data_IF_069574676204
#
_entry.id   IF_069574676204
#
_cell.length_a   1.000
_cell.length_b   1.000
_cell.length_c   1.000
_cell.angle_alpha   90.00
_cell.angle_beta   90.00
_cell.angle_gamma   90.00
#
_symmetry.space_group_name_H-M   'P 1'
#
loop_
_entity.id
_entity.type
_entity.pdbx_description
1 polymer ?
#
# COMPACT_ATOMS: atom_id res chain seq x y z
N UNK A 1 0.10 16.77 0.65
CA UNK A 1 -0.84 15.71 1.39
C UNK A 1 0.26 15.63 2.53
N UNK A 2 -0.33 15.08 3.88
CA UNK A 2 -0.28 14.44 4.97
C UNK A 2 0.01 13.11 4.73
N UNK A 3 1.42 12.44 3.84
CA UNK A 3 1.55 10.68 3.98
C UNK A 3 1.99 10.16 5.16
N UNK A 4 1.11 9.55 5.65
CA UNK A 4 1.82 8.26 7.24
C UNK A 4 2.71 7.53 6.34
N UNK A 5 3.94 7.41 7.13
CA UNK A 5 5.03 6.53 6.83
C UNK A 5 4.27 5.29 7.31
N UNK A 6 4.79 3.92 6.58
CA UNK A 6 4.55 2.87 6.81
C UNK A 6 4.97 2.63 8.22
N UNK A 7 6.49 2.55 8.53
CA UNK A 7 6.44 2.35 9.78
C UNK A 7 6.17 3.07 11.53
N UNK A 8 5.38 3.86 10.79
CA UNK A 8 4.79 5.28 11.92
C UNK A 8 3.62 4.53 12.25
N UNK A 9 3.10 3.86 11.19
CA UNK A 9 1.59 2.93 11.54
C UNK A 9 0.98 2.51 12.58
N UNK A 10 1.96 1.57 13.02
CA UNK A 10 1.89 0.72 14.45
C UNK A 10 2.04 1.37 15.56
N UNK A 11 2.56 2.89 15.61
CA UNK A 11 2.87 3.59 16.58
C UNK A 11 1.76 4.63 16.92
N UNK A 12 1.13 5.05 15.94
CA UNK A 12 -0.21 5.83 15.51
C UNK A 12 -1.05 5.77 17.41
N UNK A 13 -1.75 6.70 17.84
CA UNK A 13 -2.20 7.12 18.71
C UNK A 13 -3.62 6.23 18.63
N UNK A 14 -3.95 5.20 19.40
CA UNK A 14 -5.74 4.99 19.27
C UNK A 14 -6.58 5.91 18.26
N UNK A 15 -6.27 7.21 18.48
CA UNK A 15 -7.34 8.56 18.10
C UNK A 15 -6.98 8.86 16.79
N UNK A 16 -5.76 8.86 16.46
CA UNK A 16 -5.01 9.08 15.19
C UNK A 16 -5.77 8.19 14.03
N UNK A 17 -6.04 6.56 14.33
CA UNK A 17 -6.70 5.43 13.46
C UNK A 17 -7.50 5.23 13.65
N UNK A 18 -8.23 6.13 14.05
CA UNK A 18 -9.87 6.15 14.28
C UNK A 18 -10.17 7.14 12.57
N UNK A 19 -9.67 7.74 11.98
CA UNK A 19 -9.37 8.80 11.22
C UNK A 19 -9.00 8.05 9.91
N UNK A 20 -9.30 8.00 8.29
CA UNK A 20 -8.58 7.67 7.42
C UNK A 20 -7.48 8.11 7.44
N UNK A 21 -6.34 7.41 6.95
CA UNK A 21 -4.82 8.27 6.54
C UNK A 21 -4.63 7.97 4.75
N UNK A 22 -3.66 8.87 5.23
CA UNK A 22 -2.84 9.01 3.14
C UNK A 22 -1.57 8.47 4.00
N UNK A 23 -0.94 7.66 2.56
CA UNK A 23 -0.18 6.75 2.61
C UNK A 23 0.47 6.22 1.39
N UNK A 24 1.79 5.94 1.20
CA UNK A 24 2.31 5.56 -0.11
C UNK A 24 2.96 4.37 0.04
N UNK A 25 3.76 3.55 -0.73
CA UNK A 25 4.64 2.43 -0.82
C UNK A 25 4.32 1.37 -1.64
N UNK A 26 5.68 1.14 -1.93
CA UNK A 26 6.29 0.09 -3.06
C UNK A 26 5.17 -1.27 -2.75
N UNK A 27 4.36 -1.45 -3.64
CA UNK A 27 3.45 -2.94 -4.10
C UNK A 27 4.38 -4.00 -3.88
N UNK A 28 4.41 -5.17 -3.32
CA UNK A 28 4.69 -6.36 -3.24
C UNK A 28 4.10 -7.04 -2.70
N UNK A 29 3.81 -8.63 -3.05
CA UNK A 29 3.15 -9.34 -3.09
C UNK A 29 1.29 -9.47 -2.69
N UNK A 30 0.93 -10.25 -3.92
CA UNK A 30 -0.17 -9.52 -4.15
C UNK A 30 -1.55 -10.70 -4.32
N UNK A 31 -2.64 -11.13 -3.31
CA UNK A 31 -3.35 -12.08 -3.22
C UNK A 31 -4.77 -11.33 -3.76
N UNK A 32 -4.73 -12.11 -4.80
CA UNK A 32 -6.79 -12.05 -5.51
C UNK A 32 -7.78 -13.33 -5.05
N UNK A 33 -8.48 -12.75 -4.82
CA UNK A 33 -9.81 -13.26 -4.17
C UNK A 33 -11.14 -12.70 -4.81
N UNK A 34 -10.97 -13.09 -6.28
CA UNK A 34 -12.23 -13.03 -7.02
C UNK A 34 -13.69 -14.13 -6.99
N UNK A 35 -13.58 -15.53 -6.46
CA UNK A 35 -14.12 -16.65 -6.64
C UNK A 35 -15.65 -16.73 -5.99
N UNK A 36 -15.77 -15.33 -5.14
CA UNK A 36 -17.02 -14.78 -4.56
C UNK A 36 -17.53 -13.47 -5.19
N UNK A 37 -18.55 -13.73 -6.51
CA UNK A 37 -18.85 -12.31 -7.10
C UNK A 37 -19.40 -11.16 -5.85
N UNK A 38 -19.78 -11.55 -4.85
CA UNK A 38 -20.64 -10.44 -3.83
C UNK A 38 -19.20 -10.46 -2.72
N UNK A 39 -18.15 -10.67 -2.89
CA UNK A 39 -17.48 -10.23 -1.89
C UNK A 39 -15.95 -10.29 -2.39
N UNK A 40 -16.21 -9.77 -3.63
CA UNK A 40 -14.51 -9.43 -4.19
C UNK A 40 -13.30 -8.67 -3.35
N UNK A 41 -12.11 -9.28 -3.05
CA UNK A 41 -11.12 -8.81 -2.27
C UNK A 41 -9.72 -9.22 -3.19
N UNK A 42 -8.83 -7.92 -3.32
CA UNK A 42 -7.54 -7.91 -3.20
C UNK A 42 -6.67 -7.63 -1.78
N UNK A 43 -5.84 -8.43 -1.82
CA UNK A 43 -4.58 -8.29 -0.67
C UNK A 43 -3.50 -7.61 -1.60
N UNK A 44 -2.68 -7.17 -0.87
CA UNK A 44 -1.71 -6.74 -1.34
C UNK A 44 -0.92 -6.34 -0.02
N UNK A 45 0.50 -6.33 -0.31
CA UNK A 45 1.44 -5.43 0.74
C UNK A 45 1.97 -3.95 0.17
N UNK A 46 2.21 -3.17 0.62
CA UNK A 46 3.58 -2.09 0.39
C UNK A 46 4.68 -1.87 1.84
N UNK A 47 5.78 -1.09 1.28
CA UNK A 47 6.66 -1.41 1.83
C UNK A 47 7.29 0.35 1.51
N UNK A 48 7.70 0.78 2.87
CA UNK A 48 8.32 1.98 3.04
C UNK A 48 9.43 2.36 2.44
N UNK A 49 10.66 3.16 2.33
CA UNK A 49 12.24 3.08 2.38
C UNK A 49 12.98 2.46 3.30
N UNK A 50 12.60 1.87 4.56
CA UNK A 50 12.96 1.27 5.51
C UNK A 50 12.74 -0.13 5.41
N UNK A 51 11.83 -0.67 4.31
CA UNK A 51 11.25 -2.19 4.34
C UNK A 51 10.44 -2.53 5.73
N UNK A 52 9.76 -1.50 6.29
CA UNK A 52 8.66 -1.84 6.58
C UNK A 52 7.39 -1.63 6.38
N UNK A 53 6.69 -2.92 6.70
CA UNK A 53 5.64 -3.55 5.90
C UNK A 53 4.29 -3.29 6.29
N UNK A 54 3.34 -3.04 5.54
CA UNK A 54 1.60 -3.38 5.80
C UNK A 54 0.77 -3.96 4.87
N UNK A 55 0.03 -4.76 5.22
CA UNK A 55 -0.91 -5.27 4.76
C UNK A 55 -1.85 -4.19 4.06
N UNK A 56 -2.76 -4.44 2.88
CA UNK A 56 -3.78 -3.85 2.31
C UNK A 56 -4.78 -4.79 1.70
N UNK A 57 -6.21 -4.13 1.97
CA UNK A 57 -7.10 -4.83 1.24
C UNK A 57 -7.99 -3.69 1.40
N UNK A 58 -8.52 -4.15 -0.35
CA UNK A 58 -9.49 -3.81 -1.37
C UNK A 58 -10.47 -4.53 -1.44
N UNK A 59 -11.61 -3.75 -1.39
CA UNK A 59 -12.76 -4.99 -1.33
C UNK A 59 -13.65 -4.39 -2.36
N UNK A 60 -15.08 -4.98 -3.10
CA UNK A 60 -15.29 -4.85 -3.87
C UNK A 60 -15.17 -4.09 -5.10
N UNK A 61 -15.63 -2.97 -5.53
CA UNK A 61 -14.76 -2.18 -7.12
C UNK A 61 -14.16 -1.75 -6.61
N UNK A 62 -13.37 -1.59 -5.57
CA UNK A 62 -11.94 -1.04 -5.48
C UNK A 62 -11.01 -2.43 -5.30
N UNK A 63 -11.41 -3.47 -5.61
CA UNK A 63 -10.56 -4.55 -5.31
C UNK A 63 -10.15 -4.87 -7.31
N UNK A 64 -11.44 -4.84 -7.86
CA UNK A 64 -11.71 -4.88 -9.25
C UNK A 64 -10.61 -3.79 -9.90
N UNK A 65 -10.73 -2.47 -9.40
CA UNK A 65 -9.89 -0.95 -10.12
C UNK A 65 -8.48 -2.01 -9.82
N UNK A 66 -8.33 -2.11 -8.52
CA UNK A 66 -6.91 -2.50 -8.40
C UNK A 66 -6.14 -3.37 -9.29
N UNK A 67 -6.99 -4.58 -9.45
CA UNK A 67 -6.35 -5.43 -9.86
C UNK A 67 -5.92 -4.95 -11.12
N UNK A 68 -7.20 -4.26 -12.33
CA UNK A 68 -6.70 -3.75 -13.38
C UNK A 68 -5.81 -2.94 -13.39
N UNK A 69 -5.52 -2.15 -12.59
CA UNK A 69 -4.59 -0.99 -12.45
C UNK A 69 -3.01 -1.51 -11.85
N UNK A 70 -3.05 -2.02 -11.40
CA UNK A 70 -1.44 -3.26 -11.11
C UNK A 70 -1.33 -4.00 -12.81
N UNK A 71 -2.50 -4.70 -13.29
CA UNK A 71 -1.85 -5.15 -14.17
C UNK A 71 -1.37 -4.11 -15.65
N UNK A 72 -2.19 -2.83 -15.47
CA UNK A 72 -1.31 -1.79 -16.38
C UNK A 72 0.17 -1.52 -15.97
N UNK A 73 0.74 -2.15 -14.70
CA UNK A 73 1.91 -1.45 -14.82
C UNK A 73 2.69 -2.78 -14.40
N UNK A 74 2.36 -4.44 -15.15
CA UNK A 74 3.31 -5.18 -14.61
C UNK A 74 4.67 -5.47 -15.25
N UNK A 75 4.48 -4.13 -16.41
CA UNK A 75 5.95 -4.17 -17.12
C UNK A 75 7.40 -3.09 -17.15
N UNK A 76 5.98 -2.37 -15.67
CA UNK A 76 6.78 -0.99 -15.28
C UNK A 76 7.78 -0.92 -14.17
N UNK A 77 8.69 -1.84 -13.51
CA UNK A 77 8.95 -2.22 -12.99
C UNK A 77 8.37 -1.78 -11.01
N UNK A 78 9.33 -0.99 -10.39
CA UNK A 78 8.84 -0.84 -9.29
C UNK A 78 7.16 0.50 -9.44
N UNK A 79 6.01 -0.35 -9.03
CA UNK A 79 4.73 0.31 -8.72
C UNK A 79 4.76 0.81 -7.17
N UNK A 80 4.75 2.02 -7.12
CA UNK A 80 4.53 3.00 -6.06
C UNK A 80 3.13 2.81 -6.28
N UNK A 81 2.56 2.67 -5.37
CA UNK A 81 0.85 2.94 -4.76
C UNK A 81 0.78 4.24 -4.08
N UNK A 82 -0.38 5.19 -4.30
CA UNK A 82 -0.51 6.21 -3.27
C UNK A 82 -2.23 6.02 -2.84
N UNK A 83 -2.20 5.67 -1.49
CA UNK A 83 -3.42 5.43 -1.08
C UNK A 83 -3.97 6.94 0.02
N UNK A 84 -5.48 6.90 -0.45
CA UNK A 84 -6.00 8.01 0.35
C UNK A 84 -6.94 7.37 0.94
N UNK A 85 -7.35 7.90 2.18
CA UNK A 85 -8.25 7.78 2.77
C UNK A 85 -8.38 6.52 3.40
N UNK A 86 -7.40 5.51 3.69
CA UNK A 86 -7.17 4.37 3.85
C UNK A 86 -7.43 4.18 5.43
N UNK A 87 -8.70 2.92 5.99
CA UNK A 87 -8.71 2.79 7.24
C UNK A 87 -7.59 1.97 7.74
N UNK A 88 -6.85 2.30 9.12
CA UNK A 88 -6.24 1.59 9.58
C UNK A 88 -6.97 0.69 10.86
N UNK A 89 -7.21 -0.45 10.60
CA UNK A 89 -8.01 -1.77 11.14
C UNK A 89 -6.86 -2.52 12.02
N UNK A 90 -7.28 -2.61 13.09
CA UNK A 90 -6.01 -3.55 14.08
C UNK A 90 -7.15 -4.72 14.67
N UNK A 91 -6.91 -6.27 14.44
CA UNK A 91 -7.41 -7.09 15.05
C UNK A 91 -6.23 -7.63 16.13
N UNK A 92 -6.83 -7.42 17.33
CA UNK A 92 -6.35 -7.57 18.68
C UNK A 92 -6.28 -9.30 18.81
N UNK A 93 -5.19 -9.76 18.18
CA UNK A 93 -5.27 -11.59 18.85
C UNK A 93 -4.82 -11.68 20.20
N UNK A 94 -5.54 -12.48 21.01
CA UNK A 94 -5.14 -12.95 22.24
C UNK A 94 -3.60 -13.38 22.20
N UNK A 95 -3.39 -14.23 20.63
CA UNK A 95 -1.78 -14.94 20.86
C UNK A 95 -1.10 -14.49 19.59
N UNK A 96 -0.53 -13.35 20.14
CA UNK A 96 0.61 -12.52 18.89
C UNK A 96 0.37 -11.09 18.94
N UNK A 97 1.58 -10.81 18.07
CA UNK A 97 1.36 -9.25 17.65
C UNK A 97 0.41 -8.58 17.05
N UNK A 98 -0.54 -7.55 17.18
CA UNK A 98 -1.92 -6.98 17.20
C UNK A 98 -1.27 -7.18 15.18
N UNK A 99 -2.06 -7.89 14.50
CA UNK A 99 -2.17 -8.09 13.30
C UNK A 99 -2.98 -6.28 13.01
N UNK A 100 -2.15 -5.58 12.05
CA UNK A 100 -2.64 -4.01 11.53
C UNK A 100 -2.49 -4.13 10.06
N UNK A 101 -3.59 -3.97 9.49
CA UNK A 101 -3.86 -3.32 8.25
C UNK A 101 -4.53 -2.57 7.40
N UNK A 102 -4.59 -1.71 6.42
CA UNK A 102 -5.02 -0.71 5.90
C UNK A 102 -6.31 -1.08 4.92
N UNK A 103 -7.90 -0.92 5.23
CA UNK A 103 -8.78 -1.41 4.49
C UNK A 103 -9.38 0.01 3.77
N UNK A 104 -9.64 0.00 2.25
CA UNK A 104 -10.51 0.49 1.60
C UNK A 104 -11.78 1.51 2.40
N UNK A 105 -11.85 2.87 2.94
CA UNK A 105 -12.81 3.47 3.62
C UNK A 105 -13.47 4.18 2.38
N UNK A 106 -12.23 5.18 1.57
CA UNK A 106 -12.88 6.51 0.44
C UNK A 106 -13.86 5.58 -1.02
N UNK A 107 -13.44 6.20 -1.40
CA UNK A 107 -13.97 5.85 -3.36
C UNK A 107 -13.11 5.70 -4.10
N UNK A 108 -12.76 5.36 -5.31
CA UNK A 108 -12.62 5.09 -6.18
C UNK A 108 -10.92 5.61 -6.68
N UNK A 109 -11.30 6.91 -6.51
CA UNK A 109 -10.14 7.71 -6.76
C UNK A 109 -8.85 8.06 -5.90
N UNK A 110 -9.18 7.30 -4.64
CA UNK A 110 -8.18 7.18 -3.23
C UNK A 110 -7.20 6.15 -3.34
N UNK A 111 -6.96 5.80 -4.25
CA UNK A 111 -5.84 5.35 -5.18
C UNK A 111 -4.99 5.35 -6.12
N UNK A 112 -3.96 5.52 -6.38
CA UNK A 112 -3.01 6.10 -7.37
C UNK A 112 -1.85 4.95 -8.10
N UNK A 113 -1.78 4.62 -8.68
CA UNK A 113 -0.64 3.75 -8.83
C UNK A 113 0.58 4.59 -9.91
N UNK A 114 2.21 5.34 -9.41
CA UNK A 114 2.88 6.20 -9.86
C UNK A 114 2.44 7.13 -10.08
N UNK A 115 1.83 8.09 -9.57
CA UNK A 115 1.19 9.71 -10.08
C UNK A 115 2.13 10.65 -9.93
N UNK A 116 2.16 11.23 -10.80
CA UNK A 116 3.30 12.29 -10.58
C UNK A 116 3.12 13.25 -9.51
N UNK A 117 3.16 13.48 -8.63
CA UNK A 117 3.23 14.26 -7.36
C UNK A 117 4.67 14.23 -6.96
N UNK A 118 5.26 15.47 -6.13
CA UNK A 118 6.73 15.91 -6.06
C UNK A 118 7.34 14.28 -4.76
N UNK A 119 6.10 14.38 -3.72
CA UNK A 119 5.99 13.73 -2.21
C UNK A 119 6.63 12.07 -2.93
N UNK A 120 5.85 11.39 -4.50
CA UNK A 120 6.44 10.30 -4.90
C UNK A 120 7.78 10.51 -5.44
N UNK A 121 7.51 11.68 -6.27
CA UNK A 121 9.08 11.47 -6.47
C UNK A 121 10.22 11.38 -5.38
N UNK A 122 9.72 12.30 -3.98
CA UNK A 122 10.83 12.30 -2.97
C UNK A 122 10.90 10.85 -2.72
N UNK A 123 9.61 10.14 -2.36
CA UNK A 123 10.02 8.64 -1.84
C UNK A 123 10.46 8.10 -3.03
N UNK A 124 10.16 7.93 -4.12
CA UNK A 124 11.07 7.06 -5.21
C UNK A 124 12.84 7.66 -5.40
N UNK A 125 13.09 8.97 -4.78
CA UNK A 125 14.50 8.74 -5.12
C UNK A 125 15.01 8.20 -3.51
N UNK A 126 14.32 8.18 -1.64
CA UNK A 126 14.85 7.70 -0.89
C UNK A 126 14.96 6.29 -0.99
N UNK A 127 13.99 5.23 -2.22
CA UNK A 127 14.11 4.65 -2.32
C UNK A 127 15.47 3.69 -2.64
N UNK A 128 15.59 5.08 -4.07
CA UNK A 128 16.77 4.67 -4.44
C UNK A 128 18.26 5.09 -3.73
N UNK A 129 17.88 5.57 -2.53
CA UNK A 129 19.39 5.84 -2.09
C UNK A 129 19.06 4.87 -0.55
N UNK A 130 18.25 4.19 -0.61
CA UNK A 130 18.39 3.61 1.16
C UNK A 130 17.69 2.11 0.86
N UNK A 131 17.62 1.38 -0.28
CA UNK A 131 17.10 0.38 -0.42
C UNK A 131 18.52 -0.99 -1.44
N UNK A 132 19.20 -1.52 -0.75
CA UNK A 132 20.31 -2.38 -1.82
C UNK A 132 19.83 -3.35 -3.20
N UNK A 133 18.48 -3.17 -3.02
CA UNK A 133 18.05 -3.82 -4.08
C UNK A 133 17.91 -2.87 -5.01
N UNK A 134 17.03 -2.05 -5.13
CA UNK A 134 17.45 -1.07 -5.25
C UNK A 134 18.55 -0.26 -6.43
N UNK A 135 19.50 -0.16 -5.57
CA UNK A 135 20.65 0.28 -5.82
C UNK A 135 21.38 -0.41 -6.77
N UNK A 136 21.41 -2.29 -6.93
CA UNK A 136 21.50 -2.68 -7.39
C UNK A 136 21.24 -3.41 -8.53
N UNK A 137 20.08 -3.40 -9.33
CA UNK A 137 19.05 -3.52 -10.34
C UNK A 137 18.54 -2.47 -10.65
N UNK A 138 18.50 -0.74 -10.15
CA UNK A 138 17.76 -0.21 -10.44
C UNK A 138 16.34 -0.11 -10.46
N UNK A 139 15.81 1.24 -11.01
CA UNK A 139 14.01 0.95 -11.21
C UNK A 139 13.46 0.22 -11.41
N UNK A 140 14.12 -1.03 -12.33
CA UNK A 140 14.11 -1.81 -13.41
C UNK A 140 14.20 -3.44 -12.35
N UNK A 141 12.74 -3.93 -11.83
CA UNK A 141 12.90 -5.26 -11.35
C UNK A 141 12.87 -5.28 -10.10
N UNK A 142 12.00 -5.25 -10.03
CA UNK A 142 10.92 -6.49 -8.71
C UNK A 142 9.43 -6.71 -9.05
N UNK A 143 9.31 -7.48 -10.35
CA UNK A 143 8.33 -8.26 -10.47
C UNK A 143 8.75 -9.48 -10.96
#
# INVERSE_FOLDING_TARGET
MDFKNIHAIPHMDHRDRNYPIDTMGVVFNTEAHFDDPASPKMVFYIRDNIDSQIKCVATGAHAYAFRDGLENMKDRGQVIVVLKMWRVLKFLSYFGPPNLWLETEGGLSDFRFNPRLLEVEEFRQSLLSSDPYVQRYGVVGLL
#
